data_IF_056112592949
#
_entry.id   IF_056112592949
#
_cell.length_a   1.000
_cell.length_b   1.000
_cell.length_c   1.000
_cell.angle_alpha   90.00
_cell.angle_beta   90.00
_cell.angle_gamma   90.00
#
_symmetry.space_group_name_H-M   'P 1'
#
loop_
_entity.id
_entity.type
_entity.pdbx_description
1 polymer ?
#
# COMPACT_ATOMS: atom_id res chain seq x y z
N UNK A 1 -15.05 -3.27 0.48
CA UNK A 1 -14.94 -3.10 1.68
C UNK A 1 -16.20 -1.47 2.17
N UNK A 2 -16.68 -1.51 3.51
CA UNK A 2 -16.93 -0.75 3.91
C UNK A 2 -16.34 0.05 4.69
N UNK A 3 -16.23 0.80 3.97
CA UNK A 3 -15.40 2.70 4.86
C UNK A 3 -16.36 2.60 5.68
N UNK A 4 -15.24 2.98 7.57
CA UNK A 4 -16.09 4.21 8.13
C UNK A 4 -16.00 5.49 8.22
N UNK A 5 -16.59 6.40 8.52
CA UNK A 5 -16.12 7.79 8.69
C UNK A 5 -15.62 8.16 9.64
N UNK A 6 -15.18 7.51 10.36
CA UNK A 6 -14.28 7.83 11.88
C UNK A 6 -12.86 7.50 11.80
N UNK A 7 -12.18 6.92 10.31
CA UNK A 7 -11.11 6.52 10.55
C UNK A 7 -10.35 7.41 9.38
N UNK A 8 -8.99 7.98 10.23
CA UNK A 8 -8.04 8.25 9.31
C UNK A 8 -7.50 8.20 7.93
N UNK A 9 -6.82 7.13 8.24
CA UNK A 9 -5.52 5.98 7.79
C UNK A 9 -6.33 4.78 7.31
N UNK A 10 -6.00 4.33 6.39
CA UNK A 10 -6.34 2.81 6.07
C UNK A 10 -5.30 2.64 5.34
N UNK A 11 -4.52 1.25 5.70
CA UNK A 11 -3.84 0.21 5.04
C UNK A 11 -4.01 -0.99 4.80
N UNK A 12 -4.07 -1.29 3.54
CA UNK A 12 -4.40 -2.05 2.34
C UNK A 12 -3.27 -3.08 2.53
N UNK A 13 -3.64 -4.22 2.38
CA UNK A 13 -2.51 -5.02 2.26
C UNK A 13 -4.01 -6.72 1.21
N UNK A 14 -2.33 -7.37 1.05
CA UNK A 14 -2.28 -8.34 0.27
C UNK A 14 -4.19 -8.14 -0.75
N UNK A 15 -4.32 -7.12 -1.55
CA UNK A 15 -4.99 -7.39 -1.90
C UNK A 15 -4.83 -7.07 -3.57
N UNK A 16 -4.87 -7.66 -4.76
CA UNK A 16 -4.58 -7.61 -6.26
C UNK A 16 -4.87 -6.95 -7.22
N UNK A 17 -4.03 -5.43 -6.15
CA UNK A 17 -3.82 -4.43 -6.73
C UNK A 17 -2.96 -4.75 -8.14
N UNK A 18 -3.26 -4.56 -9.61
CA UNK A 18 -2.78 -4.71 -10.46
C UNK A 18 -2.41 -2.98 -10.87
N UNK A 19 -1.20 -2.61 -11.67
CA UNK A 19 -0.71 -1.47 -12.32
C UNK A 19 -1.97 -0.68 -12.91
N UNK A 20 -3.08 -1.23 -13.32
CA UNK A 20 -4.18 -0.69 -14.09
C UNK A 20 -5.25 -0.02 -13.26
N UNK A 21 -5.33 -0.40 -12.49
CA UNK A 21 -6.30 -0.64 -11.36
C UNK A 21 -5.88 0.87 -10.30
N UNK A 22 -4.87 1.25 -10.14
CA UNK A 22 -4.12 1.81 -9.54
C UNK A 22 -4.82 3.41 -9.17
N UNK A 23 -5.74 3.96 -10.39
CA UNK A 23 -6.31 4.83 -10.64
C UNK A 23 -7.77 5.03 -9.45
N UNK A 24 -8.53 3.30 -9.31
CA UNK A 24 -9.20 2.79 -8.91
C UNK A 24 -9.36 3.58 -7.27
N UNK A 25 -7.77 3.43 -6.52
CA UNK A 25 -7.90 3.55 -5.45
C UNK A 25 -7.88 4.80 -5.23
N UNK A 26 -8.38 5.76 -5.85
CA UNK A 26 -9.39 7.31 -5.61
C UNK A 26 -10.93 7.14 -6.01
N UNK A 27 -11.53 5.97 -6.50
CA UNK A 27 -12.32 5.88 -6.68
C UNK A 27 -13.37 5.45 -5.50
N UNK A 28 -12.60 4.70 -4.62
CA UNK A 28 -12.83 3.84 -3.45
C UNK A 28 -13.98 4.32 -2.52
N UNK A 29 -13.73 5.93 -2.22
CA UNK A 29 -14.51 6.72 -1.25
C UNK A 29 -13.40 8.00 -1.76
N UNK A 30 -15.61 8.73 -1.90
CA UNK A 30 -15.15 10.43 -2.73
C UNK A 30 -13.88 11.55 -1.46
N UNK A 31 -14.38 11.35 -0.08
CA UNK A 31 -13.44 11.58 0.74
C UNK A 31 -11.92 11.40 1.00
N UNK A 32 -11.23 10.18 0.71
CA UNK A 32 -10.09 9.59 0.84
C UNK A 32 -9.41 9.98 -0.71
N UNK A 33 -7.88 10.10 -0.54
CA UNK A 33 -6.92 9.66 -1.28
C UNK A 33 -6.04 8.46 -0.87
N UNK A 34 -5.97 7.94 -1.94
CA UNK A 34 -5.22 6.54 -2.27
C UNK A 34 -3.78 6.45 -3.09
N UNK A 35 -3.11 5.64 -2.67
CA UNK A 35 -1.76 5.28 -3.22
C UNK A 35 -1.24 4.22 -3.10
N UNK A 36 -0.67 3.02 -3.96
CA UNK A 36 -0.22 2.05 -3.59
C UNK A 36 0.97 1.62 -4.48
N UNK A 37 1.09 0.02 -4.17
CA UNK A 37 2.18 -0.36 -4.81
C UNK A 37 1.62 -1.52 -5.68
N UNK A 38 1.10 -1.67 -7.24
CA UNK A 38 0.42 -3.03 -7.31
C UNK A 38 1.84 -3.74 -7.71
N UNK A 39 1.00 -5.26 -7.39
CA UNK A 39 1.72 -6.41 -7.82
C UNK A 39 2.80 -7.01 -8.84
N UNK A 40 2.51 -6.06 -10.05
CA UNK A 40 2.65 -6.37 -11.03
C UNK A 40 3.89 -5.24 -11.43
N UNK A 41 4.15 -4.87 -10.75
CA UNK A 41 5.56 -3.75 -10.99
C UNK A 41 6.41 -4.14 -11.77
N UNK A 42 7.34 -5.14 -11.28
CA UNK A 42 8.14 -5.26 -11.83
C UNK A 42 7.94 -6.86 -12.90
N UNK A 43 6.91 -7.77 -12.47
CA UNK A 43 6.69 -9.16 -12.63
C UNK A 43 5.42 -8.53 -13.47
N UNK A 44 5.14 -8.27 -14.95
CA UNK A 44 3.64 -8.06 -15.63
C UNK A 44 2.99 -9.09 -16.03
N UNK A 45 3.79 -10.33 -15.87
CA UNK A 45 3.28 -12.00 -15.89
C UNK A 45 2.92 -12.70 -14.14
N UNK A 46 1.64 -12.80 -13.82
CA UNK A 46 1.53 -13.75 -12.85
C UNK A 46 2.25 -15.00 -12.83
N UNK A 47 2.84 -15.02 -11.34
CA UNK A 47 3.52 -16.50 -12.04
C UNK A 47 2.68 -17.65 -11.97
N UNK A 48 3.09 -18.71 -12.48
CA UNK A 48 1.76 -20.18 -12.83
C UNK A 48 1.56 -20.05 -11.35
N UNK A 49 1.94 -20.18 -10.36
CA UNK A 49 1.98 -20.38 -8.93
C UNK A 49 2.12 -19.14 -7.99
N UNK A 50 1.07 -18.92 -7.43
CA UNK A 50 1.34 -17.68 -6.53
C UNK A 50 1.71 -17.79 -4.80
N UNK A 51 3.17 -17.58 -4.48
CA UNK A 51 3.48 -17.50 -3.25
C UNK A 51 2.53 -16.59 -2.31
N UNK A 52 2.44 -17.54 -1.38
CA UNK A 52 1.64 -16.47 0.06
C UNK A 52 1.96 -14.86 0.31
N UNK A 53 1.59 -14.11 0.10
CA UNK A 53 2.03 -12.14 0.14
C UNK A 53 2.30 -12.08 -1.31
N UNK A 54 2.23 -12.51 -1.80
CA UNK A 54 2.09 -11.90 -3.50
C UNK A 54 0.75 -11.27 -3.73
N UNK A 55 0.97 -10.15 -3.02
CA UNK A 55 -0.32 -9.05 -3.42
C UNK A 55 0.13 -7.83 -3.21
N UNK A 56 -0.60 -6.41 -3.56
CA UNK A 56 0.00 -5.30 -3.60
C UNK A 56 -0.38 -5.02 -2.45
N UNK A 57 0.24 -3.37 -2.11
CA UNK A 57 -0.42 -2.80 -0.97
C UNK A 57 -0.89 -1.40 -1.07
N UNK A 58 -1.72 -0.44 -0.38
CA UNK A 58 -1.96 0.82 -0.72
C UNK A 58 -2.29 1.28 0.29
N UNK A 59 -1.92 2.62 0.87
CA UNK A 59 -2.67 3.81 2.07
C UNK A 59 -3.58 4.77 1.27
N UNK A 60 -4.24 4.97 1.89
CA UNK A 60 -5.82 5.90 1.52
C UNK A 60 -5.32 6.41 3.24
N UNK A 61 -5.58 7.97 2.91
CA UNK A 61 -5.96 8.65 3.77
C UNK A 61 -7.00 10.10 3.47
N UNK A 62 -7.58 10.81 4.63
CA UNK A 62 -8.89 11.42 4.35
C UNK A 62 -8.10 13.06 3.57
N UNK A 63 -8.67 13.60 2.38
CA UNK A 63 -8.62 14.59 1.90
C UNK A 63 -8.15 15.87 2.21
N UNK A 64 -8.55 15.58 3.78
CA UNK A 64 -8.38 16.75 4.90
C UNK A 64 -7.28 17.08 5.66
N UNK A 65 -6.39 15.44 5.38
CA UNK A 65 -5.28 15.17 5.70
C UNK A 65 -4.06 15.86 4.61
N UNK A 66 -4.18 15.81 3.40
CA UNK A 66 -3.46 16.06 2.40
C UNK A 66 -2.19 16.60 2.53
N UNK A 67 -2.85 18.15 2.86
CA UNK A 67 -1.51 19.04 3.70
C UNK A 67 -0.71 18.75 4.35
N UNK A 68 -0.40 17.86 4.80
CA UNK A 68 0.55 17.26 6.68
C UNK A 68 0.95 15.76 5.62
N UNK A 69 0.61 15.32 4.92
CA UNK A 69 0.88 14.29 3.98
C UNK A 69 1.88 14.26 2.94
N UNK A 70 2.98 13.50 2.97
CA UNK A 70 4.38 13.52 1.77
C UNK A 70 4.60 11.97 1.16
N UNK A 71 4.19 11.85 0.14
CA UNK A 71 5.16 10.50 -0.35
C UNK A 71 5.96 10.15 -0.32
N UNK A 72 6.53 9.13 0.70
CA UNK A 72 7.98 8.77 0.67
C UNK A 72 8.51 7.69 -0.13
N UNK A 73 9.83 7.43 -0.90
CA UNK A 73 9.83 6.08 -1.30
C UNK A 73 11.02 5.89 0.04
N UNK A 74 10.94 4.95 1.00
CA UNK A 74 11.28 4.29 1.65
C UNK A 74 11.35 3.25 1.61
N UNK A 75 12.05 1.99 1.76
CA UNK A 75 12.05 0.88 1.46
C UNK A 75 12.44 -0.05 -0.28
N UNK A 76 11.98 -1.19 -0.25
CA UNK A 76 11.61 -1.45 -1.98
C UNK A 76 10.86 -1.24 -2.63
N UNK A 77 10.86 -2.08 -3.49
CA UNK A 77 9.50 -2.13 -4.66
C UNK A 77 8.35 -2.50 -3.81
N UNK A 78 8.48 -3.65 -2.41
CA UNK A 78 7.05 -4.10 -1.54
C UNK A 78 6.87 -3.28 -0.68
N UNK A 79 7.50 -1.97 -0.12
CA UNK A 79 6.37 -1.65 0.81
C UNK A 79 6.06 0.32 0.93
N UNK A 80 4.71 0.48 0.69
CA UNK A 80 4.53 1.70 0.88
C UNK A 80 4.31 2.68 1.80
N UNK A 81 4.78 4.11 1.96
CA UNK A 81 5.11 4.24 2.76
C UNK A 81 4.94 5.92 2.51
N UNK A 82 4.00 6.78 3.98
CA UNK A 82 3.64 8.28 3.68
C UNK A 82 4.53 8.59 4.65
N UNK A 83 5.13 9.66 4.97
CA UNK A 83 5.31 10.64 6.07
C UNK A 83 4.01 11.63 6.44
N UNK A 84 3.90 12.15 7.98
CA UNK A 84 2.76 13.07 7.65
C UNK A 84 3.60 13.76 9.07
N UNK A 85 3.86 15.24 8.88
CA UNK A 85 3.66 16.14 9.52
C UNK A 85 3.15 16.29 10.57
N UNK A 86 3.50 16.22 11.82
CA UNK A 86 2.55 16.67 12.84
C UNK A 86 3.82 18.24 13.82
N UNK A 87 2.78 18.31 14.39
CA UNK A 87 3.60 20.07 15.46
C UNK A 87 4.51 19.86 16.07
N UNK A 88 4.91 18.31 16.45
CA UNK A 88 6.15 17.93 17.29
C UNK A 88 7.13 17.08 16.55
N UNK A 89 7.01 16.89 15.17
CA UNK A 89 8.07 16.39 14.31
C UNK A 89 7.44 15.51 13.35
N UNK A 90 8.15 14.53 12.78
CA UNK A 90 7.51 13.63 11.57
C UNK A 90 7.28 12.59 11.79
N UNK A 91 6.34 11.92 12.08
CA UNK A 91 5.57 10.23 11.97
C UNK A 91 5.58 9.73 10.42
N UNK A 92 6.91 8.23 10.24
CA UNK A 92 6.84 7.43 9.19
C UNK A 92 5.49 6.57 9.50
N UNK A 93 4.89 6.23 8.25
CA UNK A 93 3.70 5.74 8.45
C UNK A 93 4.46 3.94 6.87
N UNK A 94 4.26 3.03 7.40
CA UNK A 94 4.92 1.97 6.21
C UNK A 94 4.08 0.43 6.35
N UNK A 95 3.56 0.12 4.88
CA UNK A 95 2.71 -0.67 4.81
C UNK A 95 3.87 -1.43 3.80
N UNK A 96 3.59 -3.30 4.26
CA UNK A 96 4.65 -4.07 3.70
C UNK A 96 3.76 -4.67 2.98
N UNK A 97 4.50 -5.78 1.98
CA UNK A 97 3.71 -6.74 1.22
C UNK A 97 4.91 -8.01 1.84
N UNK A 98 3.98 -8.85 2.52
CA UNK A 98 4.38 -9.98 3.26
C UNK A 98 4.85 -10.80 2.68
N UNK A 99 6.27 -11.43 2.08
CA UNK A 99 6.78 -12.46 2.01
C UNK A 99 6.41 -13.80 2.46
N UNK A 100 5.62 -14.88 2.10
CA UNK A 100 6.44 -16.16 3.17
C UNK A 100 7.13 -16.52 2.48
N UNK A 101 8.56 -16.75 3.93
CA UNK A 101 9.54 -17.29 3.67
C UNK A 101 9.47 -19.08 3.47
N UNK A 102 9.05 -19.44 2.28
CA UNK A 102 9.70 -20.75 2.35
C UNK A 102 11.09 -21.16 2.54
N UNK A 103 11.88 -21.91 3.31
CA UNK A 103 13.19 -21.79 3.74
C UNK A 103 13.13 -23.12 2.96
N UNK A 104 14.04 -22.85 1.65
CA UNK A 104 14.42 -24.12 1.05
C UNK A 104 15.59 -24.52 2.05
N UNK A 105 16.10 -25.55 2.65
CA UNK A 105 17.20 -25.93 2.95
C UNK A 105 17.43 -26.94 1.76
N UNK A 106 18.57 -26.56 1.40
CA UNK A 106 19.47 -27.13 0.18
C UNK A 106 19.94 -28.01 1.13
N UNK A 107 19.99 -29.21 0.66
CA UNK A 107 20.68 -30.58 1.11
C UNK A 107 22.19 -30.63 0.43
#
# INVERSE_FOLDING_TARGET
MEMKEDVDIYLLQEHWLFDCQLNMLNEIHSNYIGIGKPVDTNDPLPPIQMPRGYGGVAILWRKELDHLISTVKAGNSRIQCIEIKELNGTKLIQENMLKSMTSHTEN
#
